data_IF_068265386983
#
_entry.id   IF_068265386983
#
_cell.length_a   1.000
_cell.length_b   1.000
_cell.length_c   1.000
_cell.angle_alpha   90.00
_cell.angle_beta   90.00
_cell.angle_gamma   90.00
#
_symmetry.space_group_name_H-M   'P 1'
#
loop_
_entity.id
_entity.type
_entity.pdbx_description
1 polymer ?
#
# COMPACT_ATOMS: atom_id res chain seq x y z
N UNK A 1 -27.08 3.77 16.66
CA UNK A 1 -25.30 3.32 16.56
C UNK A 1 -24.45 4.13 16.04
N UNK A 2 -23.35 4.23 17.00
CA UNK A 2 -22.44 5.08 16.29
C UNK A 2 -21.53 4.42 15.15
N UNK A 3 -21.70 4.97 14.37
CA UNK A 3 -20.97 5.09 12.87
C UNK A 3 -19.25 5.40 13.62
N UNK A 4 -18.21 4.80 13.04
CA UNK A 4 -17.28 5.16 13.28
C UNK A 4 -16.77 6.07 12.42
N UNK A 5 -17.17 7.55 13.44
CA UNK A 5 -16.57 8.75 12.52
C UNK A 5 -14.91 8.86 12.10
N UNK A 6 -15.40 9.08 10.78
CA UNK A 6 -14.12 9.53 9.59
C UNK A 6 -13.37 10.66 10.71
N UNK A 7 -12.25 10.70 10.69
CA UNK A 7 -11.15 9.72 10.13
C UNK A 7 -10.79 8.22 10.90
N UNK A 8 -10.68 7.56 10.23
CA UNK A 8 -10.33 6.26 11.25
C UNK A 8 -9.11 5.61 10.52
N UNK A 9 -8.27 4.66 11.04
CA UNK A 9 -6.85 4.20 10.44
C UNK A 9 -6.85 2.70 10.97
N UNK A 10 -5.92 2.15 10.07
CA UNK A 10 -5.59 0.67 10.56
C UNK A 10 -3.87 0.55 10.74
N UNK A 11 -3.23 0.46 11.49
CA UNK A 11 -1.95 -0.10 11.71
C UNK A 11 -1.14 -1.37 11.73
N UNK A 12 -0.78 -1.58 10.51
CA UNK A 12 -0.31 -3.18 9.94
C UNK A 12 -1.67 -4.18 10.32
N UNK A 13 -2.41 -3.52 10.71
CA UNK A 13 -3.92 -4.22 10.41
C UNK A 13 -3.89 -5.27 11.39
N UNK A 14 -3.35 -4.56 12.38
CA UNK A 14 -3.35 -5.72 13.90
C UNK A 14 -4.07 -4.44 14.92
N UNK A 15 -4.83 -5.14 15.69
CA UNK A 15 -5.68 -4.73 16.56
C UNK A 15 -4.60 -4.15 18.07
N UNK A 16 -5.14 -3.09 17.87
CA UNK A 16 -4.42 -2.20 19.34
C UNK A 16 -5.12 -1.94 20.39
N UNK A 17 -4.94 -2.46 21.58
CA UNK A 17 -5.78 -2.29 22.71
C UNK A 17 -7.11 -2.94 22.76
N UNK A 18 -7.34 -4.47 21.47
CA UNK A 18 -8.81 -4.91 21.56
C UNK A 18 -9.24 -4.14 20.32
N UNK A 19 -8.70 -3.03 19.32
CA UNK A 19 -9.76 -2.36 18.71
C UNK A 19 -8.23 -2.54 17.31
N UNK A 20 -9.24 -2.90 15.99
CA UNK A 20 -8.69 -2.98 15.17
C UNK A 20 -8.60 -1.40 14.24
N UNK A 21 -10.07 -1.05 14.66
CA UNK A 21 -10.26 0.08 13.57
C UNK A 21 -9.74 1.46 14.77
N UNK A 22 -8.90 2.33 14.57
CA UNK A 22 -8.38 2.96 15.50
C UNK A 22 -8.68 4.57 14.65
N UNK A 23 -8.96 5.37 15.64
CA UNK A 23 -9.23 7.04 15.73
C UNK A 23 -7.56 7.47 15.40
N UNK A 24 -7.96 8.58 15.59
CA UNK A 24 -6.48 9.22 14.84
C UNK A 24 -5.63 9.85 16.38
N UNK A 25 -6.15 9.69 17.60
CA UNK A 25 -5.40 10.29 18.62
C UNK A 25 -4.64 8.51 19.32
N UNK A 26 -4.98 7.76 18.60
CA UNK A 26 -4.30 6.39 19.14
C UNK A 26 -3.07 5.95 18.16
N UNK A 27 -3.08 6.38 17.02
CA UNK A 27 -2.21 5.87 16.09
C UNK A 27 -0.96 6.22 16.28
N UNK A 28 -0.24 6.94 16.76
CA UNK A 28 1.36 6.86 17.06
C UNK A 28 1.51 6.19 18.29
N UNK A 29 0.89 5.62 19.24
CA UNK A 29 0.69 5.04 20.19
C UNK A 29 1.24 3.22 19.73
N UNK A 30 -0.09 3.63 18.20
CA UNK A 30 -0.07 1.75 17.66
C UNK A 30 1.28 1.50 16.61
N UNK A 31 1.64 2.58 16.36
CA UNK A 31 2.66 2.37 15.45
C UNK A 31 3.96 2.74 16.08
N UNK A 32 3.70 3.46 17.05
CA UNK A 32 5.27 3.21 17.79
C UNK A 32 5.44 1.55 18.45
N UNK A 33 4.29 1.27 18.90
CA UNK A 33 3.92 -0.14 19.24
C UNK A 33 4.71 -1.45 18.22
N UNK A 34 4.37 -0.86 16.98
CA UNK A 34 5.02 -1.94 15.86
C UNK A 34 6.21 -1.73 15.18
N UNK A 35 6.94 -0.14 15.51
CA UNK A 35 8.11 -0.48 15.49
C UNK A 35 9.49 -0.73 16.25
N UNK A 36 9.02 -1.39 16.89
CA UNK A 36 9.60 -2.37 17.85
C UNK A 36 9.52 -3.46 17.82
N UNK A 37 8.93 -4.16 16.62
CA UNK A 37 9.09 -5.75 16.42
C UNK A 37 10.11 -5.36 14.63
N UNK A 38 10.47 -7.00 14.95
CA UNK A 38 11.68 -7.06 13.93
C UNK A 38 10.63 -7.31 12.55
N UNK A 39 11.53 -7.00 11.45
CA UNK A 39 11.41 -6.93 10.16
C UNK A 39 11.34 -8.87 9.79
N UNK A 40 10.87 -9.31 9.39
CA UNK A 40 10.80 -10.98 9.19
C UNK A 40 11.50 -10.73 7.89
N UNK A 41 11.44 -9.95 6.93
CA UNK A 41 11.91 -9.76 5.37
C UNK A 41 12.14 -8.18 4.95
N UNK A 42 12.69 -8.08 3.81
CA UNK A 42 13.11 -6.80 2.89
C UNK A 42 12.21 -7.15 1.79
N UNK A 43 11.73 -5.44 1.32
CA UNK A 43 11.07 -5.44 0.15
C UNK A 43 11.49 -4.64 -0.37
N UNK A 44 11.79 -4.22 -1.62
CA UNK A 44 12.40 -3.39 -2.58
C UNK A 44 12.07 -3.56 -3.65
N UNK A 45 11.57 -2.22 -4.60
CA UNK A 45 11.27 -2.30 -6.19
C UNK A 45 13.00 -1.94 -6.36
N UNK A 46 13.17 -2.64 -7.31
CA UNK A 46 14.46 -2.90 -8.63
C UNK A 46 13.66 -2.15 -9.01
N UNK A 47 12.74 -1.47 -9.99
CA UNK A 47 12.46 -0.75 -11.20
C UNK A 47 10.41 -0.50 -10.34
N UNK A 48 10.33 0.22 -11.43
CA UNK A 48 8.86 0.82 -11.31
C UNK A 48 8.98 1.97 -12.73
N UNK A 49 8.38 1.86 -13.65
CA UNK A 49 8.70 1.90 -14.83
C UNK A 49 7.32 2.53 -15.69
N UNK A 50 6.95 3.47 -16.10
CA UNK A 50 6.01 3.55 -16.93
C UNK A 50 6.12 3.82 -18.36
N UNK A 51 5.63 3.45 -19.08
CA UNK A 51 5.93 2.88 -20.91
C UNK A 51 4.69 3.75 -21.23
N UNK A 52 5.10 4.80 -21.80
CA UNK A 52 3.67 5.71 -22.39
C UNK A 52 3.40 5.45 -23.84
N UNK A 53 3.96 4.48 -24.98
CA UNK A 53 3.76 4.43 -25.80
C UNK A 53 3.03 3.17 -25.91
N UNK A 54 2.53 2.49 -24.45
CA UNK A 54 2.07 0.74 -24.79
C UNK A 54 1.08 1.30 -23.54
N UNK A 55 1.13 2.30 -22.52
CA UNK A 55 0.51 2.67 -21.67
C UNK A 55 0.46 1.64 -20.57
N UNK A 56 1.43 1.29 -20.20
CA UNK A 56 1.71 0.04 -19.58
C UNK A 56 2.35 0.73 -18.04
N UNK A 57 2.44 -0.07 -16.53
CA UNK A 57 3.58 -0.16 -15.93
C UNK A 57 4.11 -1.48 -15.60
N UNK A 58 5.35 -1.35 -15.63
CA UNK A 58 5.91 -2.58 -15.19
C UNK A 58 6.89 -2.66 -13.98
N UNK A 59 7.25 -3.80 -13.49
CA UNK A 59 7.31 -3.41 -11.61
C UNK A 59 7.94 -4.47 -11.57
N UNK A 60 9.66 -4.38 -10.97
CA UNK A 60 10.23 -5.92 -10.36
C UNK A 60 10.01 -6.07 -8.73
N UNK A 61 9.94 -6.60 -8.13
CA UNK A 61 10.70 -6.22 -6.42
C UNK A 61 11.34 -7.73 -6.28
N UNK A 62 12.18 -7.41 -5.47
CA UNK A 62 12.99 -8.08 -4.58
C UNK A 62 12.61 -8.66 -2.92
N UNK A 63 12.25 -9.40 -2.42
CA UNK A 63 11.80 -10.07 -1.32
C UNK A 63 13.08 -11.19 -0.87
N UNK A 64 13.73 -10.17 0.77
CA UNK A 64 14.54 -10.93 0.71
C UNK A 64 14.40 -11.44 2.42
N UNK A 65 13.80 -13.13 2.64
CA UNK A 65 13.56 -13.24 3.86
C UNK A 65 14.49 -13.83 5.15
N UNK A 66 14.36 -12.76 6.01
CA UNK A 66 15.20 -13.06 6.91
C UNK A 66 15.03 -13.94 7.95
N UNK A 67 13.67 -14.17 8.57
CA UNK A 67 13.15 -15.92 8.87
C UNK A 67 12.53 -16.32 8.07
N UNK A 68 11.79 -17.65 8.53
CA UNK A 68 11.01 -18.12 7.61
C UNK A 68 9.66 -17.54 6.87
N UNK A 69 9.28 -17.83 5.55
CA UNK A 69 8.19 -17.31 5.40
C UNK A 69 7.06 -18.20 5.17
N UNK A 70 6.07 -17.89 5.36
CA UNK A 70 4.75 -19.01 4.96
C UNK A 70 4.00 -19.03 3.25
N UNK A 71 3.60 -19.84 3.18
CA UNK A 71 2.98 -20.44 2.13
C UNK A 71 1.62 -19.35 2.16
N UNK A 72 1.05 -18.82 2.87
CA UNK A 72 -0.13 -17.94 3.02
C UNK A 72 0.19 -16.49 3.15
N UNK A 73 1.34 -16.34 2.73
CA UNK A 73 2.14 -14.77 2.23
C UNK A 73 1.31 -14.01 0.78
N UNK A 74 1.23 -13.38 0.72
CA UNK A 74 0.62 -12.39 -0.09
C UNK A 74 1.17 -11.25 -0.51
N UNK A 75 1.25 -10.91 -1.49
CA UNK A 75 2.25 -9.45 -2.27
C UNK A 75 0.79 -8.68 -3.19
N UNK A 76 0.38 -7.53 -2.36
CA UNK A 76 -0.45 -6.95 -3.16
C UNK A 76 0.42 -5.62 -3.36
N UNK A 77 0.39 -4.83 -4.85
CA UNK A 77 0.89 -3.79 -5.10
C UNK A 77 -0.32 -2.77 -5.46
N UNK A 78 -0.48 -1.70 -5.28
CA UNK A 78 -1.41 -0.79 -5.14
C UNK A 78 -0.45 0.46 -6.05
N UNK A 79 -1.15 1.14 -7.07
CA UNK A 79 -1.42 2.61 -7.49
C UNK A 79 -1.77 3.38 -6.90
N UNK A 80 -1.18 4.39 -6.04
CA UNK A 80 -1.26 6.01 -5.60
C UNK A 80 -0.36 7.48 -6.10
N UNK A 81 -1.73 8.01 -5.97
CA UNK A 81 -1.23 9.12 -6.59
C UNK A 81 -1.21 10.37 -5.50
N UNK A 82 0.15 11.20 -5.54
CA UNK A 82 -0.23 12.04 -4.77
C UNK A 82 -0.76 13.49 -4.73
N UNK A 83 -1.08 14.04 -4.28
CA UNK A 83 -1.53 15.50 -4.19
C UNK A 83 -2.37 15.64 -5.31
N UNK A 84 -3.56 14.77 -4.92
CA UNK A 84 -5.02 15.05 -6.15
C UNK A 84 -5.62 16.00 -5.46
N UNK A 85 -6.01 17.23 -6.54
CA UNK A 85 -7.05 18.13 -6.23
C UNK A 85 -8.55 17.47 -6.41
N UNK A 86 -9.15 17.99 -5.38
CA UNK A 86 -10.89 17.24 -5.57
C UNK A 86 -11.84 17.94 -4.33
N UNK A 87 -13.12 17.93 -4.06
CA UNK A 87 -13.63 18.31 -3.42
C UNK A 87 -13.60 17.71 -1.67
N UNK A 88 -13.65 18.59 -0.91
CA UNK A 88 -13.77 17.85 0.22
C UNK A 88 -14.93 18.94 1.20
N UNK A 89 -15.92 18.28 2.15
CA UNK A 89 -16.36 18.44 3.15
C UNK A 89 -15.17 18.78 4.88
N UNK A 90 -15.61 19.67 4.94
CA UNK A 90 -14.92 20.29 6.58
C UNK A 90 -15.58 20.76 7.23
N UNK A 91 -16.74 20.47 8.35
CA UNK A 91 -17.71 20.82 9.11
C UNK A 91 -16.85 21.87 9.97
N UNK A 92 -15.65 21.70 10.23
CA UNK A 92 -15.20 22.93 10.65
C UNK A 92 -15.29 24.31 10.45
N UNK A 93 -15.36 24.16 9.02
CA UNK A 93 -15.16 25.63 8.44
C UNK A 93 -16.54 26.13 8.19
N UNK A 94 -16.66 27.33 7.51
CA UNK A 94 -17.94 27.88 7.33
C UNK A 94 -17.91 29.16 6.20
N UNK A 95 -18.23 28.45 4.51
CA UNK A 95 -18.48 27.23 4.24
C UNK A 95 -17.87 25.89 4.41
N UNK A 96 -18.44 24.62 4.80
CA UNK A 96 -17.48 23.72 5.08
C UNK A 96 -17.26 23.21 3.93
N UNK A 97 -17.35 23.55 3.51
CA UNK A 97 -17.08 23.10 1.30
C UNK A 97 -15.89 23.29 0.86
N UNK A 98 -14.93 23.10 0.31
CA UNK A 98 -13.58 22.74 0.13
C UNK A 98 -13.40 22.34 -1.27
N UNK A 99 -13.49 23.61 -2.73
CA UNK A 99 -13.68 22.46 -4.00
C UNK A 99 -12.31 22.11 -4.33
N UNK A 100 -11.13 23.00 -3.51
CA UNK A 100 -9.76 22.53 -4.27
C UNK A 100 -8.44 21.85 -3.58
N UNK A 101 -9.50 20.99 -2.01
CA UNK A 101 -8.74 20.43 -1.28
C UNK A 101 -7.90 19.76 -2.23
N UNK A 102 -6.25 19.38 -1.21
CA UNK A 102 -5.14 18.50 -1.75
C UNK A 102 -5.06 17.26 -1.26
N UNK A 103 -5.71 16.31 -2.08
CA UNK A 103 -5.81 14.76 -1.26
C UNK A 103 -4.28 14.41 -1.29
N UNK A 104 -3.50 13.96 -0.20
CA UNK A 104 -2.48 12.81 -0.59
C UNK A 104 -2.73 11.17 -0.63
N UNK A 105 -2.02 10.66 -1.05
CA UNK A 105 -1.58 9.36 -1.39
C UNK A 105 -2.99 8.44 -1.80
N UNK A 106 -3.78 9.33 -2.77
CA UNK A 106 -5.31 8.73 -3.33
C UNK A 106 -4.98 7.45 -3.76
N UNK A 107 -5.39 5.91 -3.62
CA UNK A 107 -5.47 5.18 -4.29
C UNK A 107 -6.26 5.27 -5.96
N UNK A 108 -5.75 4.82 -6.01
CA UNK A 108 -6.35 4.83 -8.07
C UNK A 108 -6.54 3.24 -8.51
N UNK A 109 -5.71 2.15 -8.03
CA UNK A 109 -6.27 0.86 -8.32
C UNK A 109 -4.87 -0.16 -7.47
N UNK A 110 -4.27 -1.31 -8.63
CA UNK A 110 -4.06 -1.93 -8.49
C UNK A 110 -3.50 -2.86 -8.95
N UNK A 111 -1.92 -3.44 -9.32
CA UNK A 111 -1.44 -3.86 -10.48
C UNK A 111 -1.81 -5.41 -10.19
N UNK A 112 -1.55 -5.73 -8.63
CA UNK A 112 -2.43 -7.32 -8.38
C UNK A 112 -3.96 -7.37 -8.22
N UNK A 113 -3.92 -7.96 -7.42
CA UNK A 113 -5.60 -8.31 -7.24
C UNK A 113 -5.62 -7.53 -5.62
N UNK A 114 -6.76 -6.91 -5.02
CA UNK A 114 -7.03 -6.35 -3.97
C UNK A 114 -6.68 -7.10 -3.01
N UNK A 115 -6.34 -8.07 -2.67
CA UNK A 115 -5.86 -9.04 -1.62
C UNK A 115 -4.43 -9.48 -2.59
N UNK A 116 -3.77 -8.95 -3.59
CA UNK A 116 -2.71 -9.82 -3.66
C UNK A 116 -2.12 -10.54 -4.45
N UNK A 117 -1.20 -11.33 -4.70
CA UNK A 117 -1.43 -13.10 -5.30
C UNK A 117 -0.08 -13.51 -4.00
N UNK A 118 -0.32 -15.21 -4.02
CA UNK A 118 0.37 -15.61 -3.36
C UNK A 118 2.33 -15.61 -3.48
N UNK A 119 2.94 -15.29 -2.72
CA UNK A 119 4.43 -14.94 -3.29
C UNK A 119 5.31 -16.44 -3.29
N UNK A 120 4.53 -17.83 -3.10
CA UNK A 120 5.26 -18.78 -2.90
C UNK A 120 3.78 -19.72 -2.21
N UNK A 121 3.80 -21.15 -3.52
CA UNK A 121 2.53 -22.24 -2.76
C UNK A 121 3.21 -22.89 -1.98
N UNK A 122 4.34 -22.81 -1.20
CA UNK A 122 5.23 -23.49 -0.37
C UNK A 122 6.24 -22.44 0.91
N UNK A 123 5.95 -22.84 2.08
CA UNK A 123 7.03 -22.34 2.64
C UNK A 123 8.42 -21.65 2.29
N UNK A 124 8.46 -20.47 2.94
CA UNK A 124 10.10 -20.06 2.20
C UNK A 124 11.11 -19.97 3.27
N UNK A 125 12.29 -20.84 2.86
CA UNK A 125 13.55 -21.10 3.56
C UNK A 125 14.02 -19.20 4.41
N UNK A 126 14.78 -19.23 5.63
CA UNK A 126 15.11 -18.21 5.91
C UNK A 126 17.00 -17.91 4.82
N UNK A 127 17.24 -16.89 4.77
CA UNK A 127 17.97 -16.27 4.10
C UNK A 127 17.21 -16.62 2.28
N UNK A 128 16.34 -17.25 1.68
CA UNK A 128 15.93 -16.96 0.16
C UNK A 128 15.85 -15.66 -0.01
N UNK A 129 16.10 -15.02 -1.32
CA UNK A 129 15.33 -13.99 -2.12
C UNK A 129 14.72 -14.57 -2.89
N UNK A 130 13.61 -13.50 -3.30
CA UNK A 130 13.23 -14.30 -4.35
C UNK A 130 12.65 -13.04 -5.19
N UNK A 131 12.38 -12.72 -6.56
CA UNK A 131 12.06 -11.89 -7.71
C UNK A 131 11.04 -12.27 -8.24
N UNK A 132 9.90 -11.07 -8.19
CA UNK A 132 8.71 -11.25 -8.57
C UNK A 132 8.53 -10.08 -9.76
N UNK A 133 8.03 -10.38 -11.20
CA UNK A 133 7.60 -9.23 -12.37
C UNK A 133 6.36 -8.48 -12.46
N UNK A 134 5.57 -7.89 -12.53
CA UNK A 134 4.18 -7.70 -12.90
C UNK A 134 4.62 -6.82 -13.85
N UNK A 135 3.11 -6.69 -14.76
CA UNK A 135 3.26 -5.58 -15.50
C UNK A 135 0.99 -5.25 -15.42
N UNK A 136 1.10 -3.49 -15.65
CA UNK A 136 -0.43 -3.26 -15.77
C UNK A 136 -0.72 -2.16 -16.35
N UNK A 137 -2.05 -3.22 -17.51
CA UNK A 137 -2.35 -1.79 -18.63
C UNK A 137 -2.89 -0.73 -18.29
N UNK A 138 -2.73 0.41 -17.94
CA UNK A 138 -3.77 1.57 -17.49
C UNK A 138 -5.14 1.48 -18.46
N UNK A 139 -6.25 1.76 -17.99
CA UNK A 139 -7.06 1.98 -18.43
C UNK A 139 -7.28 3.01 -19.64
N UNK A 140 -7.84 3.09 -20.54
CA UNK A 140 -7.96 3.95 -21.13
C UNK A 140 -8.84 5.25 -20.59
N UNK A 141 -8.21 7.01 -21.02
CA UNK A 141 -8.89 7.71 -20.90
C UNK A 141 -8.93 8.28 -18.84
N UNK A 142 -7.89 7.42 -18.49
CA UNK A 142 -7.21 8.42 -16.87
C UNK A 142 -6.76 9.79 -16.87
N UNK A 143 -7.19 10.38 -15.90
CA UNK A 143 -6.91 11.26 -15.34
C UNK A 143 -5.54 11.91 -14.64
N UNK A 144 -4.51 10.22 -14.44
CA UNK A 144 -3.62 10.59 -13.36
C UNK A 144 -2.37 10.88 -13.64
N UNK A 145 -1.77 11.75 -13.26
CA UNK A 145 -0.56 12.53 -12.94
C UNK A 145 0.61 11.75 -13.08
N UNK A 146 1.38 10.95 -13.83
CA UNK A 146 1.85 10.00 -13.54
C UNK A 146 3.42 10.06 -12.61
N UNK A 147 3.79 11.64 -12.83
CA UNK A 147 5.24 12.21 -12.28
C UNK A 147 4.51 12.05 -10.25
N UNK A 148 3.45 11.99 -10.28
CA UNK A 148 2.87 12.20 -9.06
C UNK A 148 2.56 10.75 -8.53
N UNK A 149 2.49 9.42 -9.76
CA UNK A 149 1.96 8.26 -8.83
C UNK A 149 3.40 7.52 -8.86
N UNK A 150 2.72 6.60 -7.71
CA UNK A 150 3.98 6.12 -6.80
C UNK A 150 3.30 4.49 -6.64
N UNK A 151 3.98 3.39 -6.57
CA UNK A 151 3.75 2.25 -6.09
C UNK A 151 3.85 1.38 -4.79
N UNK A 152 3.18 1.14 -4.16
CA UNK A 152 3.14 0.46 -2.91
C UNK A 152 2.80 -1.24 -2.59
N UNK A 153 3.78 -1.46 -2.76
CA UNK A 153 4.01 -3.02 -2.73
C UNK A 153 3.33 -3.48 -0.92
N UNK A 154 2.65 -4.11 -0.55
CA UNK A 154 2.34 -4.82 0.43
C UNK A 154 2.68 -5.93 0.49
N UNK A 155 3.29 -6.74 1.77
CA UNK A 155 3.10 -8.38 1.80
C UNK A 155 2.62 -8.30 3.04
N UNK A 156 1.40 -9.42 3.26
CA UNK A 156 -0.32 -9.70 3.92
C UNK A 156 0.14 -11.01 4.59
N UNK A 157 0.08 -11.37 5.12
CA UNK A 157 -0.06 -12.49 5.89
C UNK A 157 -1.95 -12.90 5.68
N UNK A 158 -2.02 -13.91 4.66
CA UNK A 158 -3.90 -13.96 3.79
C UNK A 158 -4.73 -14.37 4.75
N UNK A 159 -4.64 -14.98 5.90
CA UNK A 159 -5.33 -15.77 6.79
C UNK A 159 -5.73 -14.13 8.06
N UNK A 160 -4.52 -13.72 8.58
CA UNK A 160 -4.74 -12.55 9.55
C UNK A 160 -4.73 -11.51 9.23
N UNK A 161 -4.66 -11.28 8.08
CA UNK A 161 -4.35 -9.60 7.12
C UNK A 161 -3.24 -8.75 7.56
N UNK A 162 -2.75 -9.42 8.31
CA UNK A 162 -1.59 -8.59 9.22
C UNK A 162 -0.71 -8.08 8.05
N UNK A 163 0.24 -6.88 7.81
CA UNK A 163 0.87 -6.60 6.80
C UNK A 163 2.49 -6.55 7.43
N UNK A 164 2.80 -7.37 7.16
CA UNK A 164 3.86 -8.09 7.76
C UNK A 164 5.38 -7.01 7.10
N UNK A 165 5.48 -6.46 5.56
CA UNK A 165 6.31 -5.66 5.32
C UNK A 165 5.55 -4.56 3.84
N UNK A 166 5.95 -3.37 3.89
CA UNK A 166 5.82 -2.17 2.58
C UNK A 166 7.35 -1.97 2.19
N UNK A 167 6.82 -1.43 0.58
CA UNK A 167 8.15 -0.89 -0.08
C UNK A 167 6.62 0.06 -0.54
N UNK A 168 7.68 1.58 -1.31
CA UNK A 168 6.84 2.28 -2.03
C UNK A 168 7.69 2.76 -2.85
N UNK A 169 7.43 3.13 -4.49
CA UNK A 169 8.29 3.57 -5.53
C UNK A 169 7.67 4.50 -5.99
N UNK A 170 8.15 5.80 -6.18
CA UNK A 170 7.94 6.21 -7.59
C UNK A 170 8.03 6.01 -9.22
N UNK A 171 6.97 6.04 -10.06
CA UNK A 171 6.99 5.47 -11.02
C UNK A 171 8.54 6.47 -12.27
N UNK A 172 9.30 5.45 -12.67
CA UNK A 172 10.40 6.13 -13.65
C UNK A 172 9.54 6.42 -14.80
N UNK A 173 9.00 8.02 -15.23
CA UNK A 173 8.78 8.36 -16.42
C UNK A 173 9.70 8.77 -17.21
N UNK A 174 10.24 7.93 -17.94
CA UNK A 174 11.07 7.99 -19.18
C UNK A 174 10.55 8.34 -20.57
#
# INVERSE_FOLDING_TARGET
GWEIGTPNGLIDRIPYNGSLVLGETTWEAALLARMKEKAKMTLKFENANFNLSENTISTQLKIKFIEKGLANYNIAIYIVEDSVVNYQTDYRLSPPDILDYVHNNTLRGAITSTWGVPISDTDISAGTEITKDFSYSLPENIDWRMNWVRLVAVITNSETKEVLQVSEKYLNTK
#
